data_IF_795905725775
#
_entry.id   IF_795905725775
#
_cell.length_a   1.000
_cell.length_b   1.000
_cell.length_c   1.000
_cell.angle_alpha   90.00
_cell.angle_beta   90.00
_cell.angle_gamma   90.00
#
_symmetry.space_group_name_H-M   'P 1'
#
loop_
_entity.id
_entity.type
_entity.pdbx_description
1 polymer ?
#
# COMPACT_ATOMS: atom_id res chain seq x y z
N UNK A 1 -20.72 3.94 -0.80
CA UNK A 1 -20.02 3.44 -1.69
C UNK A 1 -20.12 1.54 -1.34
N UNK A 2 -20.27 0.70 -1.98
CA UNK A 2 -20.53 -0.80 -2.30
C UNK A 2 -19.15 -1.53 -1.88
N UNK A 3 -18.16 -0.84 -1.83
CA UNK A 3 -16.57 -1.51 -2.22
C UNK A 3 -15.63 -0.20 -1.93
N UNK A 4 -14.67 0.16 -1.26
CA UNK A 4 -13.31 0.56 -0.62
C UNK A 4 -12.15 -0.08 -0.51
N UNK A 5 -11.42 0.94 -1.80
CA UNK A 5 -9.89 0.21 -1.77
C UNK A 5 -9.07 0.61 -1.10
N UNK A 6 -8.15 0.04 0.14
CA UNK A 6 -7.33 1.08 1.03
C UNK A 6 -5.77 0.31 0.53
N UNK A 7 -5.39 1.42 -0.12
CA UNK A 7 -3.64 1.88 -0.36
C UNK A 7 -3.14 3.12 0.15
N UNK A 8 -2.71 3.04 1.44
CA UNK A 8 -2.13 3.73 2.23
C UNK A 8 -0.95 4.06 2.77
N UNK A 9 0.05 4.75 3.85
CA UNK A 9 1.02 4.76 4.10
C UNK A 9 2.31 5.28 4.37
N UNK A 10 1.84 5.80 2.57
CA UNK A 10 3.36 6.40 1.64
C UNK A 10 3.93 7.40 2.40
N UNK A 11 2.86 8.34 2.34
CA UNK A 11 3.24 9.82 3.44
C UNK A 11 3.82 9.66 4.61
N UNK A 12 2.87 8.07 5.50
CA UNK A 12 3.24 8.15 6.96
C UNK A 12 4.89 8.34 7.38
N UNK A 13 4.90 7.22 5.57
CA UNK A 13 6.37 6.72 6.06
C UNK A 13 7.33 7.95 5.58
N UNK A 14 7.36 8.54 5.15
CA UNK A 14 7.59 9.84 4.53
C UNK A 14 7.40 10.82 5.29
N UNK A 15 7.16 10.67 6.49
CA UNK A 15 7.13 11.52 7.69
C UNK A 15 6.62 12.94 7.35
N UNK A 16 5.78 13.04 6.05
CA UNK A 16 4.93 14.41 5.63
C UNK A 16 4.37 14.77 6.84
N UNK A 17 3.34 14.39 7.94
CA UNK A 17 2.90 14.72 8.69
C UNK A 17 3.42 14.43 10.59
N UNK A 18 4.83 14.49 10.48
CA UNK A 18 5.31 13.85 11.75
C UNK A 18 5.96 12.40 11.20
N UNK A 19 6.67 12.33 13.05
CA UNK A 19 7.63 11.03 13.06
C UNK A 19 6.58 10.01 12.93
N UNK A 20 7.47 8.54 11.36
CA UNK A 20 6.83 7.46 11.94
C UNK A 20 6.52 6.49 12.69
N UNK A 21 5.54 5.79 12.75
CA UNK A 21 5.34 4.88 14.00
C UNK A 21 4.45 4.01 13.08
N UNK A 22 4.96 2.64 13.50
CA UNK A 22 4.39 1.78 12.56
C UNK A 22 2.62 1.62 12.93
N UNK A 23 2.78 1.16 14.42
CA UNK A 23 1.86 0.92 15.35
C UNK A 23 1.00 1.74 14.94
N UNK A 24 1.13 2.96 14.90
CA UNK A 24 0.34 4.08 14.57
C UNK A 24 -0.58 3.60 13.08
N UNK A 25 0.47 3.87 12.47
CA UNK A 25 -0.02 3.74 10.74
C UNK A 25 -0.89 2.30 10.82
N UNK A 26 -0.25 1.33 11.55
CA UNK A 26 -1.42 -0.08 10.77
C UNK A 26 -2.56 0.41 11.76
N UNK A 27 -2.28 0.92 13.25
CA UNK A 27 -3.84 1.26 13.63
C UNK A 27 -4.94 1.81 12.98
N UNK A 28 -4.23 2.96 12.42
CA UNK A 28 -5.46 3.83 11.65
C UNK A 28 -6.09 3.05 10.13
N UNK A 29 -4.81 2.20 9.74
CA UNK A 29 -5.28 1.10 8.45
C UNK A 29 -6.80 0.14 8.48
N UNK A 30 -6.41 -0.12 9.73
CA UNK A 30 -7.37 -1.27 10.51
C UNK A 30 -8.31 -0.44 11.24
N UNK A 31 -8.71 0.81 11.60
CA UNK A 31 -9.70 1.49 11.58
C UNK A 31 -10.45 1.88 10.77
N UNK A 32 -10.07 1.91 9.86
CA UNK A 32 -10.54 2.09 8.33
C UNK A 32 -11.23 0.90 7.49
N UNK A 33 -10.84 0.15 7.87
CA UNK A 33 -11.40 -1.35 7.31
C UNK A 33 -12.66 -1.80 8.79
N UNK A 34 -12.46 -1.31 9.76
CA UNK A 34 -13.52 -1.86 10.84
C UNK A 34 -14.76 -0.88 10.84
N UNK A 35 -14.44 0.74 10.13
CA UNK A 35 -15.11 1.73 9.98
C UNK A 35 -16.55 1.11 8.98
N UNK A 36 -15.33 0.65 7.35
CA UNK A 36 -16.22 0.85 6.47
C UNK A 36 -17.11 -0.95 6.61
N UNK A 37 -16.45 -1.90 7.19
CA UNK A 37 -17.20 -2.84 7.51
C UNK A 37 -18.20 -2.85 8.46
N UNK A 38 -18.48 -1.99 9.39
CA UNK A 38 -19.77 -1.71 10.45
C UNK A 38 -20.44 -1.04 9.40
N UNK A 39 -20.63 -0.17 8.24
CA UNK A 39 -21.52 0.57 7.79
C UNK A 39 -21.31 0.04 6.38
N UNK A 40 -21.68 -1.90 6.20
CA UNK A 40 -21.95 -2.90 5.48
C UNK A 40 -20.64 -2.20 4.04
N UNK A 41 -19.53 -1.83 3.79
CA UNK A 41 -18.96 -1.55 3.25
C UNK A 41 -17.99 -2.43 2.74
N UNK A 42 -18.08 -3.36 1.50
CA UNK A 42 -16.78 -4.37 1.60
C UNK A 42 -15.58 -3.36 1.20
N UNK A 43 -14.31 -4.36 2.03
CA UNK A 43 -13.12 -3.64 1.60
C UNK A 43 -11.83 -4.77 0.82
N UNK A 44 -10.87 -4.12 -0.27
CA UNK A 44 -10.18 -4.86 -0.67
C UNK A 44 -9.13 -3.64 0.06
N UNK A 45 -8.10 -4.63 0.94
CA UNK A 45 -6.82 -3.77 1.16
C UNK A 45 -5.75 -3.72 0.16
N UNK A 46 -4.71 -3.08 0.39
CA UNK A 46 -3.22 -3.51 -0.33
C UNK A 46 -2.19 -3.23 0.18
N UNK A 47 -1.03 -3.68 -0.49
CA UNK A 47 0.06 -3.17 0.01
C UNK A 47 0.87 -1.99 0.10
N UNK A 48 1.37 -1.63 0.51
CA UNK A 48 2.10 0.24 0.13
C UNK A 48 3.44 -0.41 -0.79
N UNK A 49 3.10 0.59 -1.74
CA UNK A 49 3.81 0.83 -3.06
C UNK A 49 5.61 0.67 -2.20
N UNK A 50 6.25 0.05 -3.45
CA UNK A 50 8.07 0.64 -2.96
C UNK A 50 8.26 1.78 -3.00
N UNK A 51 9.43 1.62 -2.73
CA UNK A 51 10.12 3.23 -2.45
C UNK A 51 11.22 2.77 -1.78
N UNK A 52 12.77 3.21 -2.60
CA UNK A 52 13.46 3.30 -2.01
C UNK A 52 14.08 4.46 -1.31
N UNK A 53 13.72 5.96 -1.04
CA UNK A 53 14.02 6.69 -0.80
C UNK A 53 12.81 7.84 -1.30
N UNK A 54 12.54 8.97 -0.43
CA UNK A 54 11.98 10.13 -0.86
C UNK A 54 12.62 11.18 -1.18
N UNK A 55 12.75 11.73 -2.21
CA UNK A 55 13.65 12.91 -2.63
C UNK A 55 13.27 14.37 -1.78
N UNK A 56 12.30 14.28 -1.13
CA UNK A 56 11.56 14.96 -0.75
C UNK A 56 12.55 15.59 0.97
N UNK A 57 12.57 13.91 1.66
CA UNK A 57 12.97 13.97 2.81
C UNK A 57 13.97 13.01 2.74
N UNK A 58 15.02 13.32 2.58
CA UNK A 58 16.44 12.74 2.56
C UNK A 58 17.09 11.74 3.43
N UNK A 59 16.79 12.36 4.65
CA UNK A 59 17.50 11.99 5.97
C UNK A 59 15.91 10.57 6.49
N UNK A 60 15.33 10.49 5.80
CA UNK A 60 15.10 8.56 5.66
C UNK A 60 15.87 7.99 4.83
N UNK A 61 16.18 6.89 5.62
CA UNK A 61 17.22 6.17 4.58
C UNK A 61 17.04 4.33 4.73
N UNK A 62 16.18 4.21 5.84
CA UNK A 62 15.11 2.98 6.20
C UNK A 62 13.85 2.40 5.19
N UNK A 63 13.88 3.48 3.98
CA UNK A 63 12.22 3.49 3.50
C UNK A 63 11.57 2.02 3.34
N UNK A 64 12.37 1.23 2.51
CA UNK A 64 12.39 -0.14 2.01
C UNK A 64 11.65 -1.09 3.38
N UNK A 65 12.50 -1.02 4.38
CA UNK A 65 12.52 -2.44 5.48
C UNK A 65 10.76 -1.42 6.17
N UNK A 66 11.03 -0.54 6.24
CA UNK A 66 9.61 0.08 6.96
C UNK A 66 8.22 -0.35 5.64
N UNK A 67 8.65 0.15 4.69
CA UNK A 67 7.43 -0.48 3.92
C UNK A 67 7.68 -2.38 3.98
N UNK A 68 8.50 -2.83 4.01
CA UNK A 68 8.45 -4.34 3.91
C UNK A 68 7.85 -4.50 5.17
N UNK A 69 8.25 -3.79 6.52
CA UNK A 69 7.88 -4.68 7.74
C UNK A 69 6.10 -4.35 7.91
N UNK A 70 5.52 -3.12 7.50
CA UNK A 70 4.26 -2.72 7.13
C UNK A 70 3.04 -3.68 6.22
N UNK A 71 3.68 -4.15 5.41
CA UNK A 71 3.27 -4.78 4.33
C UNK A 71 2.75 -6.24 4.79
N UNK A 72 4.03 -6.54 5.61
CA UNK A 72 3.71 -8.16 5.95
C UNK A 72 3.00 -8.17 7.33
N UNK A 73 2.69 -7.00 7.87
CA UNK A 73 1.69 -7.31 8.60
C UNK A 73 0.12 -6.51 8.58
N UNK A 74 0.19 -5.67 6.93
CA UNK A 74 -0.91 -5.33 6.60
C UNK A 74 -2.06 -7.15 5.27
N UNK A 75 -0.84 -8.11 5.35
CA UNK A 75 -1.02 -8.96 4.66
C UNK A 75 -1.44 -10.43 5.96
N UNK A 76 -0.63 -10.17 6.74
CA UNK A 76 -1.22 -11.21 8.14
C UNK A 76 -2.61 -10.99 8.50
N UNK A 77 -2.85 -9.38 8.69
CA UNK A 77 -4.05 -9.07 9.47
C UNK A 77 -4.89 -9.52 8.09
N UNK A 78 -4.98 -8.91 6.79
CA UNK A 78 -5.97 -9.26 5.77
C UNK A 78 -6.35 -10.73 6.04
N UNK A 79 -5.58 -11.87 5.72
CA UNK A 79 -5.60 -13.22 6.12
C UNK A 79 -6.15 -13.36 7.23
N UNK A 80 -5.74 -13.07 8.20
CA UNK A 80 -6.63 -13.33 9.34
C UNK A 80 -7.90 -13.33 9.76
N UNK A 81 -8.52 -11.95 8.94
CA UNK A 81 -9.76 -11.50 8.69
C UNK A 81 -10.87 -11.56 8.18
N UNK A 82 -9.55 -12.46 6.82
CA UNK A 82 -10.64 -12.97 5.79
C UNK A 82 -10.83 -11.65 4.74
N UNK A 83 -9.96 -10.49 5.07
CA UNK A 83 -10.31 -9.43 4.07
C UNK A 83 -9.31 -9.75 2.61
N UNK A 84 -10.08 -9.67 1.15
CA UNK A 84 -9.48 -9.42 0.19
C UNK A 84 -8.22 -7.84 0.04
N UNK A 85 -6.90 -8.97 -0.25
CA UNK A 85 -5.58 -8.40 -0.46
C UNK A 85 -4.50 -8.93 -1.79
N UNK A 86 -4.57 -7.15 -2.27
CA UNK A 86 -3.76 -6.75 -3.56
C UNK A 86 -2.55 -6.77 -3.45
N UNK A 87 -1.30 -7.56 -3.93
CA UNK A 87 -0.09 -7.33 -3.84
C UNK A 87 0.48 -6.37 -4.80
N UNK A 88 0.22 -5.24 -5.01
CA UNK A 88 1.02 -4.05 -5.40
C UNK A 88 2.70 -4.41 -5.28
N UNK A 89 2.88 -3.95 -4.52
CA UNK A 89 4.51 -4.58 -4.52
C UNK A 89 4.98 -5.19 -5.11
N UNK A 90 5.06 -6.70 -5.06
CA UNK A 90 5.82 -7.68 -5.10
C UNK A 90 5.39 -7.39 -7.09
N UNK A 91 4.69 -7.08 -7.80
CA UNK A 91 4.43 -6.62 -8.91
C UNK A 91 5.23 -5.33 -9.55
N UNK A 92 5.62 -4.84 -8.82
CA UNK A 92 6.23 -2.99 -9.31
C UNK A 92 7.49 -2.78 -8.12
N UNK A 93 8.17 -3.65 -7.83
CA UNK A 93 9.49 -3.55 -7.08
C UNK A 93 10.42 -3.76 -8.02
N UNK A 94 11.61 -3.55 -8.00
CA UNK A 94 12.77 -3.85 -8.96
C UNK A 94 13.99 -3.39 -8.00
N UNK A 95 15.04 -3.91 -8.39
CA UNK A 95 16.77 -4.08 -7.51
C UNK A 95 16.81 -4.37 -6.47
N UNK A 96 17.97 -4.38 -5.97
CA UNK A 96 18.65 -4.49 -4.46
C UNK A 96 18.27 -3.48 -3.63
N UNK A 97 18.10 -2.49 -4.04
CA UNK A 97 17.58 -1.48 -3.17
C UNK A 97 16.03 -1.40 -2.71
N UNK A 98 15.06 -2.28 -3.35
CA UNK A 98 14.07 -2.15 -3.18
C UNK A 98 13.46 -0.95 -3.47
N UNK A 99 13.69 -0.31 -4.57
CA UNK A 99 13.19 0.58 -5.14
C UNK A 99 11.42 0.14 -5.90
N UNK A 100 10.61 1.10 -6.09
CA UNK A 100 9.63 1.38 -7.41
C UNK A 100 10.58 0.94 -8.68
N UNK A 101 10.15 0.59 -9.47
CA UNK A 101 10.35 0.13 -10.83
C UNK A 101 10.80 1.21 -11.80
N UNK A 102 11.74 1.60 -12.22
CA UNK A 102 11.99 3.06 -12.72
C UNK A 102 10.77 3.59 -14.31
N UNK A 103 10.31 2.17 -14.71
CA UNK A 103 9.45 2.00 -15.93
C UNK A 103 7.76 2.05 -15.27
N UNK A 104 7.68 2.14 -14.23
CA UNK A 104 6.50 2.70 -13.40
C UNK A 104 6.33 4.22 -12.29
N UNK A 105 7.61 4.42 -12.79
CA UNK A 105 7.96 6.24 -11.56
C UNK A 105 8.92 6.83 -12.36
N UNK A 106 8.55 8.40 -12.39
CA UNK A 106 9.58 9.31 -12.81
C UNK A 106 10.39 9.18 -11.47
N UNK A 107 9.19 9.64 -10.34
CA UNK A 107 10.34 10.82 -8.95
C UNK A 107 11.20 9.03 -7.90
N UNK A 108 10.33 7.96 -8.46
CA UNK A 108 10.45 6.80 -7.82
C UNK A 108 9.34 6.86 -6.55
N UNK A 109 8.56 7.56 -6.31
CA UNK A 109 7.31 7.30 -5.48
C UNK A 109 6.18 7.03 -5.89
N UNK A 110 5.81 8.30 -7.07
CA UNK A 110 3.97 7.86 -7.45
C UNK A 110 4.24 7.19 -8.76
N UNK A 111 3.01 6.51 -9.15
CA UNK A 111 3.05 5.74 -10.13
C UNK A 111 2.94 6.76 -11.87
N UNK A 112 3.56 6.16 -12.78
CA UNK A 112 2.97 6.83 -14.07
C UNK A 112 1.63 6.12 -14.64
N UNK A 113 1.23 6.77 -15.57
CA UNK A 113 -0.15 5.75 -16.55
C UNK A 113 0.46 4.48 -16.44
N UNK A 114 2.02 3.88 -17.11
CA UNK A 114 2.12 2.56 -17.28
C UNK A 114 2.29 2.01 -15.83
N UNK A 115 2.56 2.71 -14.99
CA UNK A 115 2.46 1.73 -13.14
C UNK A 115 0.96 1.81 -12.80
N UNK A 116 0.33 2.84 -12.98
CA UNK A 116 -1.43 2.73 -12.95
C UNK A 116 -1.98 1.22 -13.48
N UNK A 117 -1.59 1.15 -14.70
CA UNK A 117 -1.83 0.05 -15.78
C UNK A 117 -1.47 -1.39 -14.97
N UNK A 118 -0.41 -1.53 -14.67
CA UNK A 118 0.17 -2.31 -13.60
C UNK A 118 -1.07 -2.75 -12.77
N UNK A 119 -1.53 -1.99 -11.47
CA UNK A 119 -2.10 -1.95 -10.79
C UNK A 119 -3.81 -1.67 -10.90
N UNK A 120 -4.02 -1.43 -12.21
CA UNK A 120 -5.32 -1.26 -12.42
C UNK A 120 -5.60 -2.74 -13.11
N UNK A 121 -4.83 -3.70 -13.87
CA UNK A 121 -5.31 -5.15 -13.95
C UNK A 121 -5.13 -6.08 -12.50
N UNK A 122 -4.72 -5.49 -11.67
CA UNK A 122 -4.09 -6.40 -10.56
C UNK A 122 -5.60 -6.14 -9.25
N UNK A 123 -6.03 -5.01 -9.50
CA UNK A 123 -7.46 -4.39 -8.56
C UNK A 123 -8.26 -4.81 -9.24
N UNK A 124 -8.74 -5.20 -10.58
CA UNK A 124 -10.12 -5.03 -11.07
C UNK A 124 -10.20 -6.81 -11.07
N UNK A 125 -9.14 -7.77 -11.44
CA UNK A 125 -9.51 -8.75 -10.40
C UNK A 125 -10.11 -8.99 -8.96
N UNK A 126 -9.67 -8.45 -8.16
CA UNK A 126 -9.94 -8.30 -6.84
C UNK A 126 -11.41 -7.58 -6.98
N UNK A 127 -11.45 -6.82 -7.30
CA UNK A 127 -13.32 -5.89 -7.58
C UNK A 127 -14.26 -6.99 -8.00
N UNK A 128 -14.19 -7.34 -9.28
CA UNK A 128 -14.51 -8.26 -9.91
C UNK A 128 -14.82 -9.78 -9.06
N UNK A 129 -14.19 -10.16 -8.19
CA UNK A 129 -13.99 -11.21 -7.35
C UNK A 129 -15.22 -10.95 -5.94
N UNK A 130 -15.12 -9.77 -5.29
CA UNK A 130 -15.51 -9.25 -4.26
C UNK A 130 -16.76 -8.79 -4.24
N UNK A 131 -17.14 -8.37 -5.72
CA UNK A 131 -18.42 -7.86 -5.95
C UNK A 131 -19.36 -8.84 -6.71
N UNK A 132 -18.94 -10.03 -6.50
CA UNK A 132 -20.01 -11.38 -6.89
C UNK A 132 -20.21 -11.62 -5.62
#
# INVERSE_FOLDING_TARGET
>A
PALVVINAATNDIAENTGAYHEDRTFGNIVSMVELAKANHIKVILTTTLPAAAFGWNPAIKDAPQKIASLNARLKAYAQTNKIPFVDYYSSMVSGSNKALNPAYTKDGVHPTSEGYDVMENLIQQAINKTLR
#
